data_IF_436610001692
#
_entry.id   IF_436610001692
#
_cell.length_a   1.000
_cell.length_b   1.000
_cell.length_c   1.000
_cell.angle_alpha   90.00
_cell.angle_beta   90.00
_cell.angle_gamma   90.00
#
_symmetry.space_group_name_H-M   'P 1'
#
loop_
_entity.id
_entity.type
_entity.pdbx_description
1 polymer ?
#
# COMPACT_ATOMS: atom_id res chain seq x y z
N UNK A 1 -7.44 -28.04 -1.16
CA UNK A 1 -6.76 -27.99 0.05
C UNK A 1 -6.79 -26.00 0.29
N UNK A 2 -7.05 -25.53 1.16
CA UNK A 2 -7.39 -24.33 1.41
C UNK A 2 -6.28 -23.41 1.68
N UNK A 3 -5.82 -22.98 1.01
CA UNK A 3 -4.11 -21.99 1.05
C UNK A 3 -4.26 -21.43 2.13
N UNK A 4 -3.50 -21.25 3.55
CA UNK A 4 -3.92 -20.15 4.67
C UNK A 4 -2.00 -19.21 4.09
N UNK A 5 -2.05 -18.72 5.32
CA UNK A 5 -1.22 -17.76 5.17
C UNK A 5 0.15 -17.95 5.51
N UNK A 6 0.45 -19.30 6.01
CA UNK A 6 1.56 -19.65 6.76
C UNK A 6 2.19 -20.50 4.82
N UNK A 7 1.02 -21.60 3.78
CA UNK A 7 1.45 -21.65 3.06
C UNK A 7 1.46 -20.29 1.71
N UNK A 8 1.16 -19.57 2.25
CA UNK A 8 1.55 -18.31 1.21
C UNK A 8 3.00 -17.70 1.24
N UNK A 9 3.72 -17.56 2.87
CA UNK A 9 4.48 -16.68 3.02
C UNK A 9 5.88 -17.99 2.31
N UNK A 10 5.20 -19.33 2.79
CA UNK A 10 6.48 -19.77 2.45
C UNK A 10 6.43 -20.14 0.62
N UNK A 11 5.51 -19.94 0.11
CA UNK A 11 5.92 -20.01 -1.09
C UNK A 11 6.41 -19.37 -1.96
N UNK A 12 5.83 -17.73 -1.45
CA UNK A 12 7.03 -16.07 -1.47
C UNK A 12 7.99 -16.28 -1.11
N UNK A 13 8.92 -17.29 -0.06
CA UNK A 13 10.06 -17.52 0.27
C UNK A 13 10.52 -18.15 -0.93
N UNK A 14 9.85 -19.19 -1.49
CA UNK A 14 10.60 -20.23 -2.50
C UNK A 14 10.87 -19.12 -3.95
N UNK A 15 9.68 -17.94 -4.05
CA UNK A 15 10.12 -17.04 -5.67
C UNK A 15 11.39 -16.09 -5.42
N UNK A 16 11.43 -15.68 -4.30
CA UNK A 16 12.29 -14.87 -3.57
C UNK A 16 12.82 -15.27 -2.18
N UNK A 17 13.58 -16.12 -2.32
CA UNK A 17 14.76 -16.14 -1.01
C UNK A 17 15.25 -15.41 -0.41
N UNK A 18 15.78 -14.49 -0.84
CA UNK A 18 16.28 -13.01 -0.05
C UNK A 18 15.60 -11.98 0.35
N UNK A 19 14.01 -12.16 0.25
CA UNK A 19 12.81 -11.47 0.88
C UNK A 19 13.30 -11.29 2.33
N UNK A 20 13.15 -9.46 2.71
CA UNK A 20 13.08 -9.57 4.41
C UNK A 20 11.87 -9.90 4.71
N UNK A 21 11.75 -10.61 6.09
CA UNK A 21 10.66 -11.41 6.64
C UNK A 21 9.59 -10.01 6.88
N UNK A 22 9.37 -9.23 7.37
CA UNK A 22 8.71 -7.95 7.40
C UNK A 22 8.23 -7.77 5.85
N UNK A 23 9.13 -7.87 4.83
CA UNK A 23 8.01 -8.02 3.28
C UNK A 23 7.13 -8.79 2.82
N UNK A 24 7.70 -10.36 3.57
CA UNK A 24 6.66 -11.41 3.08
C UNK A 24 6.01 -10.96 3.80
N UNK A 25 5.73 -10.62 5.35
CA UNK A 25 4.73 -10.85 5.99
C UNK A 25 3.50 -9.70 5.18
N UNK A 26 4.26 -8.27 5.06
CA UNK A 26 3.26 -7.36 4.53
C UNK A 26 2.61 -7.74 3.28
N UNK A 27 3.72 -8.16 2.24
CA UNK A 27 2.85 -8.89 1.26
C UNK A 27 1.59 -9.97 1.17
N UNK A 28 1.65 -10.86 1.59
CA UNK A 28 0.82 -12.00 1.99
C UNK A 28 -0.55 -10.90 2.68
N UNK A 29 -0.45 -9.87 3.54
CA UNK A 29 -1.43 -9.14 4.03
C UNK A 29 -2.18 -8.36 2.76
N UNK A 30 -1.59 -8.02 1.65
CA UNK A 30 -1.89 -7.03 0.42
C UNK A 30 -2.64 -8.45 -0.14
N UNK A 31 -1.76 -9.60 -0.44
CA UNK A 31 -2.11 -10.15 -1.71
C UNK A 31 -3.62 -10.74 -1.07
N UNK A 32 -3.70 -11.17 0.32
CA UNK A 32 -4.86 -11.74 0.67
C UNK A 32 -6.01 -10.62 1.00
N UNK A 33 -5.76 -8.98 0.62
CA UNK A 33 -6.75 -8.09 0.59
C UNK A 33 -7.18 -7.97 -0.73
N UNK A 34 -5.85 -8.26 -1.57
CA UNK A 34 -6.48 -7.99 -3.09
C UNK A 34 -7.67 -8.91 -4.02
N UNK A 35 -7.83 -10.10 -3.12
CA UNK A 35 -8.51 -11.65 -4.10
C UNK A 35 -9.77 -11.64 -3.25
N UNK A 36 -10.77 -12.04 -3.70
CA UNK A 36 -11.80 -12.61 -2.28
C UNK A 36 -11.11 -14.21 -2.37
N UNK A 37 -11.04 -14.96 -2.90
CA UNK A 37 -10.42 -16.08 -2.57
C UNK A 37 -9.12 -16.37 -2.90
N UNK A 38 -8.34 -16.84 -1.48
CA UNK A 38 -7.32 -17.13 -1.35
C UNK A 38 -6.98 -18.63 -2.30
N UNK A 39 -7.68 -19.07 -2.21
CA UNK A 39 -6.83 -20.74 -3.04
C UNK A 39 -6.59 -19.98 -4.78
N UNK A 40 -7.19 -19.10 -5.14
CA UNK A 40 -6.82 -18.38 -6.66
C UNK A 40 -5.36 -18.52 -6.69
N UNK A 41 -4.95 -18.07 -5.82
CA UNK A 41 -3.23 -17.51 -5.24
C UNK A 41 -2.37 -19.37 -5.58
N UNK A 42 -3.45 -20.32 -5.74
CA UNK A 42 -2.84 -21.73 -6.16
C UNK A 42 -1.56 -21.94 -6.89
N UNK A 43 -1.71 -20.86 -8.17
CA UNK A 43 -0.77 -20.82 -9.04
C UNK A 43 0.37 -20.22 -9.02
N UNK A 44 1.20 -20.46 -9.18
CA UNK A 44 3.18 -19.57 -9.19
C UNK A 44 3.06 -18.73 -9.98
N UNK A 45 3.07 -18.87 -10.63
CA UNK A 45 2.48 -17.57 -11.96
C UNK A 45 2.07 -16.53 -11.85
N UNK A 46 0.81 -16.83 -11.58
CA UNK A 46 -0.38 -15.76 -10.60
C UNK A 46 0.12 -15.48 -9.21
N UNK A 47 0.81 -16.03 -8.66
CA UNK A 47 1.04 -15.56 -7.25
C UNK A 47 2.14 -14.58 -7.80
N UNK A 48 3.17 -15.38 -8.40
CA UNK A 48 4.01 -13.77 -8.83
C UNK A 48 3.83 -12.51 -9.65
N UNK A 49 2.79 -12.55 -10.66
CA UNK A 49 1.70 -11.76 -11.01
C UNK A 49 1.67 -10.33 -9.76
N UNK A 50 0.78 -11.16 -9.56
CA UNK A 50 -0.21 -10.62 -8.17
C UNK A 50 0.93 -9.93 -6.85
N UNK A 51 1.91 -10.55 -6.90
CA UNK A 51 3.24 -10.24 -5.85
C UNK A 51 3.36 -8.80 -6.32
N UNK A 52 4.19 -9.06 -7.88
CA UNK A 52 4.91 -8.07 -8.28
C UNK A 52 3.98 -6.60 -8.40
N UNK A 53 2.63 -6.98 -8.82
CA UNK A 53 1.75 -6.07 -9.15
C UNK A 53 1.68 -5.35 -7.44
N UNK A 54 1.78 -6.21 -6.50
CA UNK A 54 1.10 -5.44 -5.22
C UNK A 54 2.54 -4.78 -4.60
N UNK A 55 3.75 -5.38 -5.38
CA UNK A 55 4.94 -4.59 -4.90
C UNK A 55 5.28 -2.95 -5.42
N UNK A 56 4.47 -2.78 -6.62
CA UNK A 56 4.53 -1.58 -7.49
C UNK A 56 3.64 -0.80 -6.71
N UNK A 57 2.03 -0.78 -6.39
CA UNK A 57 1.15 0.08 -6.21
C UNK A 57 1.77 0.35 -4.46
N UNK A 58 2.68 -0.52 -3.51
CA UNK A 58 2.85 0.12 -2.31
C UNK A 58 3.89 0.80 -2.79
N UNK A 59 5.38 0.70 -3.65
CA UNK A 59 5.80 1.87 -3.79
C UNK A 59 5.45 2.93 -4.19
N UNK A 60 4.27 2.64 -5.02
CA UNK A 60 3.49 3.87 -5.96
C UNK A 60 3.10 4.81 -4.52
N UNK A 61 2.76 4.24 -3.46
CA UNK A 61 1.99 4.62 -2.77
C UNK A 61 2.37 4.91 -1.43
N UNK A 62 4.08 4.71 -1.20
CA UNK A 62 5.13 5.07 -0.40
C UNK A 62 5.26 6.46 -1.01
N UNK A 63 5.87 6.21 -2.24
CA UNK A 63 6.31 7.79 -2.88
C UNK A 63 5.43 8.67 -2.98
N UNK A 64 4.52 8.76 -3.36
CA UNK A 64 3.12 9.55 -3.23
C UNK A 64 2.79 10.22 -1.90
N UNK A 65 3.30 9.85 -0.94
CA UNK A 65 3.16 9.87 0.50
C UNK A 65 4.37 10.86 1.20
N UNK A 66 5.08 10.22 0.37
CA UNK A 66 7.00 11.28 0.42
C UNK A 66 6.78 12.65 0.06
N UNK A 67 6.39 12.24 -1.40
CA UNK A 67 5.69 13.79 -1.96
C UNK A 67 5.06 14.50 -1.49
N UNK A 68 4.09 13.99 -1.04
CA UNK A 68 2.87 14.67 0.63
C UNK A 68 3.66 15.24 1.19
N UNK A 69 4.10 15.00 1.62
CA UNK A 69 4.80 14.93 3.16
C UNK A 69 5.68 16.47 2.73
N UNK A 70 6.96 16.10 1.87
CA UNK A 70 7.30 17.83 1.54
C UNK A 70 6.22 18.47 0.83
N UNK A 71 5.59 18.54 0.57
CA UNK A 71 4.43 19.60 0.21
C UNK A 71 3.72 19.93 1.30
N UNK A 72 3.47 18.85 1.91
CA UNK A 72 2.85 19.61 3.70
C UNK A 72 3.93 19.96 4.33
N UNK A 73 5.12 20.21 4.42
CA UNK A 73 6.62 20.98 5.19
C UNK A 73 6.60 22.57 4.62
N UNK A 74 6.15 22.63 3.15
CA UNK A 74 6.15 23.70 2.44
C UNK A 74 5.04 24.60 3.28
N UNK A 75 3.64 24.34 3.18
CA UNK A 75 2.60 24.61 3.62
C UNK A 75 2.20 25.34 5.18
N UNK A 76 3.37 23.87 5.81
CA UNK A 76 3.62 24.15 7.71
C UNK A 76 4.57 25.84 7.57
N UNK A 77 5.65 25.68 6.62
CA UNK A 77 6.44 27.09 6.78
C UNK A 77 5.89 28.27 6.81
N UNK A 78 4.94 28.27 6.24
CA UNK A 78 4.26 29.83 5.87
C UNK A 78 3.26 29.83 7.08
N UNK A 79 2.99 31.44 6.91
CA UNK A 79 2.25 31.97 8.44
C UNK A 79 0.56 31.90 7.43
N UNK A 80 -0.11 31.66 8.46
CA UNK A 80 -1.57 31.50 8.41
C UNK A 80 -2.33 32.96 7.53
N UNK A 81 -1.80 34.14 7.94
CA UNK A 81 -1.75 34.71 6.75
C UNK A 81 -1.94 34.77 5.34
N UNK A 82 -0.79 34.06 5.53
CA UNK A 82 -0.53 34.52 4.11
C UNK A 82 -1.14 33.22 2.62
N UNK A 83 -1.56 32.38 3.69
CA UNK A 83 -2.56 31.16 2.97
C UNK A 83 -3.00 31.67 1.74
N UNK A 84 -3.00 30.81 0.25
CA UNK A 84 -3.42 30.88 -0.43
C UNK A 84 -4.23 30.17 -1.12
N UNK A 85 -5.41 30.49 -1.69
CA UNK A 85 -6.56 28.54 -2.01
C UNK A 85 -5.41 27.32 -2.70
N UNK A 86 -4.40 27.86 -3.43
CA UNK A 86 -3.03 26.66 -3.37
C UNK A 86 -2.90 25.74 -2.30
N UNK A 87 -2.75 26.32 -1.35
CA UNK A 87 -2.20 25.82 -0.19
C UNK A 87 -3.48 25.01 0.81
N UNK A 88 -4.91 25.33 0.44
CA UNK A 88 -6.26 24.90 0.65
C UNK A 88 -6.60 23.21 0.36
N UNK A 89 -6.22 23.73 -1.12
CA UNK A 89 -6.14 22.44 -2.10
C UNK A 89 -5.01 21.66 -1.87
N UNK A 90 -3.82 22.25 -1.26
CA UNK A 90 -2.77 20.88 -0.85
C UNK A 90 -2.96 20.04 -0.05
N UNK A 91 -3.95 20.98 0.89
CA UNK A 91 -4.08 20.05 2.23
C UNK A 91 -5.19 19.34 2.10
N UNK A 92 -6.13 19.52 1.16
CA UNK A 92 -7.33 18.53 0.80
C UNK A 92 -7.22 17.29 0.22
N UNK A 93 -6.04 17.42 -0.69
CA UNK A 93 -5.02 16.59 -1.36
C UNK A 93 -4.53 15.28 -0.15
N UNK A 94 -3.64 16.02 0.65
CA UNK A 94 -3.33 15.16 1.43
C UNK A 94 -4.04 14.15 2.21
N UNK A 95 -5.06 14.97 2.65
CA UNK A 95 -6.11 14.00 3.34
C UNK A 95 -6.31 12.92 2.54
N UNK A 96 -6.66 12.79 1.32
CA UNK A 96 -6.81 11.60 0.40
C UNK A 96 -5.47 11.15 0.09
N UNK A 97 -4.32 11.23 0.32
CA UNK A 97 -3.02 10.75 -0.28
C UNK A 97 -2.73 9.75 1.00
N UNK A 98 -3.05 10.44 2.42
CA UNK A 98 -3.00 9.60 3.84
C UNK A 98 -4.07 8.43 4.00
N UNK A 99 -4.99 8.68 3.15
CA UNK A 99 -6.12 7.56 3.32
C UNK A 99 -5.54 5.93 2.40
N UNK A 100 -4.89 6.55 1.10
CA UNK A 100 -4.44 5.84 -0.12
C UNK A 100 -3.52 4.41 0.67
N UNK A 101 -2.55 4.68 1.04
CA UNK A 101 -1.60 3.84 1.91
C UNK A 101 -2.39 2.91 2.71
N UNK A 102 -3.25 3.73 3.75
CA UNK A 102 -3.67 2.87 5.07
C UNK A 102 -5.01 1.92 4.18
N UNK A 103 -5.51 1.93 3.01
CA UNK A 103 -6.48 1.46 2.26
C UNK A 103 -5.82 0.14 2.08
N UNK A 104 -4.52 0.18 1.41
CA UNK A 104 -3.47 -0.95 1.31
C UNK A 104 -3.47 -2.24 2.34
N UNK A 105 -3.07 -1.85 3.47
CA UNK A 105 -3.51 -2.48 4.69
C UNK A 105 -4.64 -3.29 5.14
N UNK A 106 -5.84 -1.99 4.84
CA UNK A 106 -6.65 -2.78 5.70
C UNK A 106 -7.75 -3.31 4.82
N UNK A 107 -7.67 -3.34 3.30
CA UNK A 107 -8.21 -4.09 2.20
C UNK A 107 -9.86 -2.86 2.07
N UNK A 108 -10.97 -3.88 1.68
CA UNK A 108 -11.94 -2.91 1.49
C UNK A 108 -12.90 -3.03 2.51
N UNK A 109 -11.81 -2.36 3.50
CA UNK A 109 -12.53 -1.54 4.78
C UNK A 109 -12.53 -0.34 4.14
N UNK A 110 -13.66 0.36 3.34
CA UNK A 110 -14.05 1.57 3.43
C UNK A 110 -13.66 2.74 4.53
N UNK A 111 -12.73 3.25 4.41
CA UNK A 111 -12.86 4.64 5.51
C UNK A 111 -13.67 5.45 4.84
N UNK A 112 -15.13 5.23 5.36
CA UNK A 112 -15.58 6.27 4.62
C UNK A 112 -15.39 7.46 5.89
N UNK A 113 -15.28 8.60 4.95
CA UNK A 113 -14.39 10.03 5.84
C UNK A 113 -15.97 11.04 4.59
#
# INVERSE_FOLDING_TARGET
MNLNCQDLAARIESIQPDAHPADVARLCLLLINSVEDLDSLGDDDVLAEAWAEMGMRLQAATDQHAAMTEELEEVSRQKPSDFTAEHIWALLRAIKVQSQVLQLYLGDLSLDV
#
